data_IF_928299986204
#
_entry.id   IF_928299986204
#
_cell.length_a   1.000
_cell.length_b   1.000
_cell.length_c   1.000
_cell.angle_alpha   90.00
_cell.angle_beta   90.00
_cell.angle_gamma   90.00
#
_symmetry.space_group_name_H-M   'P 1'
#
loop_
_entity.id
_entity.type
_entity.pdbx_description
1 polymer ?
#
# COMPACT_ATOMS: atom_id res chain seq x y z
N UNK A 1 -10.25 11.48 7.00
CA UNK A 1 -8.96 10.52 6.21
C UNK A 1 -9.90 8.95 6.02
N UNK A 2 -10.56 8.69 4.80
CA UNK A 2 -11.24 7.09 4.54
C UNK A 2 -9.91 6.59 4.64
N UNK A 3 -10.57 5.10 5.31
CA UNK A 3 -9.59 4.09 4.97
C UNK A 3 -9.72 3.39 3.60
N UNK A 4 -9.23 3.04 2.51
CA UNK A 4 -9.64 1.90 1.56
C UNK A 4 -10.29 1.23 2.04
N UNK A 5 -11.38 0.92 1.07
CA UNK A 5 -12.25 -0.38 1.37
C UNK A 5 -11.69 -1.51 2.16
N UNK A 6 -10.90 -2.56 1.86
CA UNK A 6 -10.34 -3.26 2.48
C UNK A 6 -9.03 -2.99 3.40
N UNK A 7 -9.27 -2.31 4.02
CA UNK A 7 -8.37 -1.89 5.43
C UNK A 7 -9.83 -1.52 6.55
N UNK A 8 -9.64 -2.55 7.88
CA UNK A 8 -10.50 -2.17 8.73
C UNK A 8 -9.69 -1.66 9.89
N UNK A 9 -10.14 -0.64 10.54
CA UNK A 9 -9.48 -0.40 12.03
C UNK A 9 -10.10 -0.85 12.75
N UNK A 10 -8.97 -1.96 13.30
CA UNK A 10 -9.84 -2.25 15.05
C UNK A 10 -9.89 -1.17 15.95
N UNK A 11 -10.44 -0.94 16.79
CA UNK A 11 -10.53 0.08 17.79
C UNK A 11 -10.75 -1.18 19.09
N UNK A 12 -9.85 -1.68 19.68
CA UNK A 12 -9.99 -1.83 21.00
C UNK A 12 -10.29 -1.05 22.16
N UNK A 13 -11.52 -0.74 22.58
CA UNK A 13 -12.02 0.07 23.27
C UNK A 13 -11.57 0.17 24.84
N UNK A 14 -10.90 -0.67 25.29
CA UNK A 14 -9.67 -0.69 26.65
C UNK A 14 -8.47 -0.62 26.56
N UNK A 15 -8.05 -0.13 25.15
CA UNK A 15 -6.82 -0.50 25.04
C UNK A 15 -6.27 1.00 24.22
N UNK A 16 -6.03 2.12 25.48
CA UNK A 16 -5.82 3.72 24.93
C UNK A 16 -5.42 3.74 23.59
N UNK A 17 -5.82 4.66 22.32
CA UNK A 17 -5.27 4.65 21.14
C UNK A 17 -4.09 4.07 20.53
N UNK A 18 -4.27 2.68 20.66
CA UNK A 18 -3.55 1.56 19.79
C UNK A 18 -4.40 1.37 18.21
N UNK A 19 -4.63 1.82 17.34
CA UNK A 19 -5.20 1.11 16.19
C UNK A 19 -4.51 0.45 15.42
N UNK A 20 -5.17 -0.84 15.35
CA UNK A 20 -4.66 -1.81 14.21
C UNK A 20 -5.64 -1.71 13.25
N UNK A 21 -4.73 -1.84 12.17
CA UNK A 21 -4.72 -1.78 10.66
C UNK A 21 -5.14 -3.19 10.30
N UNK A 22 -6.17 -4.12 9.74
CA UNK A 22 -6.33 -5.32 9.82
C UNK A 22 -6.91 -5.32 7.53
N UNK A 23 -5.96 -6.03 7.12
CA UNK A 23 -6.17 -5.82 5.83
C UNK A 23 -7.47 -6.97 5.67
N UNK A 24 -8.01 -6.94 4.73
CA UNK A 24 -9.05 -8.13 4.50
C UNK A 24 -9.37 -8.12 2.93
N UNK A 25 -10.29 -9.31 2.41
CA UNK A 25 -10.63 -9.44 1.39
C UNK A 25 -9.71 -10.00 0.22
N UNK A 26 -9.06 -10.81 0.14
CA UNK A 26 -8.12 -11.58 0.08
C UNK A 26 -8.52 -12.08 -1.77
N UNK A 27 -9.35 -11.79 -2.13
CA UNK A 27 -9.89 -11.88 -3.32
C UNK A 27 -8.71 -12.02 -4.62
N UNK A 28 -8.20 -10.95 -4.37
CA UNK A 28 -6.89 -10.86 -5.48
C UNK A 28 -5.68 -11.21 -5.12
N UNK A 29 -5.18 -11.79 -3.60
CA UNK A 29 -3.91 -11.93 -3.16
C UNK A 29 -4.07 -13.23 -3.95
N UNK A 30 -2.59 -13.04 -4.18
CA UNK A 30 -1.52 -14.43 -4.59
C UNK A 30 0.12 -13.30 -4.54
N UNK A 31 0.95 -14.62 -5.02
CA UNK A 31 2.55 -14.40 -5.39
C UNK A 31 2.55 -13.19 -6.25
N UNK A 32 3.17 -11.93 -6.20
CA UNK A 32 3.51 -11.07 -6.95
C UNK A 32 4.75 -10.14 -6.39
N UNK A 33 5.09 -9.08 -7.34
CA UNK A 33 6.39 -8.15 -6.70
C UNK A 33 5.48 -6.73 -5.58
N UNK A 34 6.42 -7.02 -4.86
CA UNK A 34 5.89 -6.26 -4.00
C UNK A 34 5.71 -4.69 -4.51
N UNK A 35 6.24 -3.96 -5.43
CA UNK A 35 6.13 -2.94 -6.41
C UNK A 35 4.49 -2.81 -6.71
N UNK A 36 4.27 -4.04 -6.99
CA UNK A 36 2.60 -3.88 -7.76
C UNK A 36 1.76 -3.24 -6.10
N UNK A 37 2.14 -4.37 -5.03
CA UNK A 37 1.02 -4.10 -3.98
C UNK A 37 1.61 -3.03 -3.45
N UNK A 38 2.42 -2.32 -3.28
CA UNK A 38 2.67 -0.82 -2.62
C UNK A 38 2.16 0.18 -3.65
N UNK A 39 2.70 0.13 -5.49
CA UNK A 39 1.96 1.08 -6.18
C UNK A 39 0.84 1.29 -6.04
N UNK A 40 -0.07 -0.01 -6.15
CA UNK A 40 -1.61 0.02 -6.05
C UNK A 40 -2.01 0.71 -5.26
N UNK A 41 -1.45 0.42 -3.73
CA UNK A 41 -1.96 0.68 -2.52
C UNK A 41 -1.98 2.35 -2.32
N UNK A 42 -1.03 2.93 -3.46
CA UNK A 42 -1.06 4.49 -3.78
C UNK A 42 -1.41 5.39 -4.67
N UNK A 43 -1.80 4.27 -5.61
CA UNK A 43 -2.91 4.34 -6.51
C UNK A 43 -4.55 4.63 -6.16
N UNK A 44 -4.61 3.64 -4.84
CA UNK A 44 -6.47 3.89 -4.35
C UNK A 44 -6.14 5.65 -3.46
N UNK A 45 -5.02 6.37 -3.26
CA UNK A 45 -4.98 7.28 -2.70
C UNK A 45 -5.63 8.31 -3.67
N UNK A 46 -5.89 8.02 -4.94
CA UNK A 46 -6.56 8.86 -5.79
C UNK A 46 -7.84 8.46 -6.11
N UNK A 47 -8.71 7.64 -5.39
CA UNK A 47 -9.80 7.37 -5.80
C UNK A 47 -10.80 7.40 -4.64
N UNK A 48 -11.39 7.65 -4.91
CA UNK A 48 -12.69 7.45 -3.39
C UNK A 48 -14.37 7.19 -4.17
N UNK A 49 -14.59 5.78 -3.57
CA UNK A 49 -15.69 5.33 -4.02
C UNK A 49 -17.04 5.24 -3.31
N UNK A 50 -16.97 6.71 -2.81
CA UNK A 50 -18.09 6.94 -1.81
C UNK A 50 -18.86 7.88 -2.85
N UNK A 51 -18.73 8.33 -3.92
CA UNK A 51 -19.54 8.75 -4.89
C UNK A 51 -21.31 8.71 -5.14
N UNK A 52 -21.98 8.85 -4.63
CA UNK A 52 -23.82 8.01 -5.01
C UNK A 52 -24.05 8.47 -6.35
N UNK A 53 -23.91 9.63 -6.52
CA UNK A 53 -24.10 9.27 -8.74
C UNK A 53 -22.77 9.28 -9.40
N UNK A 54 -23.59 9.32 -10.62
CA UNK A 54 -22.84 8.45 -11.52
C UNK A 54 -21.76 9.44 -11.65
N UNK A 55 -20.23 8.86 -11.75
CA UNK A 55 -19.92 8.19 -12.57
C UNK A 55 -19.41 6.57 -10.99
N UNK A 56 -20.32 7.02 -10.13
CA UNK A 56 -19.94 6.42 -8.66
C UNK A 56 -18.60 6.37 -8.20
N UNK A 57 -18.10 7.12 -8.35
CA UNK A 57 -16.83 7.75 -7.70
C UNK A 57 -15.89 8.77 -7.79
N UNK A 58 -14.86 9.24 -7.34
CA UNK A 58 -14.16 10.56 -7.54
C UNK A 58 -12.74 9.73 -7.57
N UNK A 59 -12.11 10.26 -8.64
CA UNK A 59 -10.59 10.95 -8.51
C UNK A 59 -10.00 12.26 -8.97
N UNK A 60 -8.93 12.08 -8.01
CA UNK A 60 -8.00 13.00 -8.08
C UNK A 60 -6.35 12.64 -7.80
N UNK A 61 -5.29 12.91 -9.25
CA UNK A 61 -4.23 12.66 -9.30
C UNK A 61 -2.98 13.26 -7.86
N UNK A 62 -3.65 14.21 -8.10
CA UNK A 62 -3.04 15.28 -7.06
C UNK A 62 -2.44 14.88 -5.22
N UNK A 63 -3.66 13.46 -5.30
CA UNK A 63 -3.68 12.72 -4.02
C UNK A 63 -2.49 12.12 -3.96
N UNK A 64 -2.04 11.62 -5.17
CA UNK A 64 -0.94 10.77 -4.72
C UNK A 64 0.23 10.73 -3.97
N UNK A 65 0.66 9.80 -3.26
CA UNK A 65 1.72 10.34 -2.05
C UNK A 65 2.86 11.02 -2.76
N UNK A 66 3.34 12.17 -2.73
CA UNK A 66 4.44 13.01 -2.55
C UNK A 66 5.37 11.20 -2.13
N UNK A 67 7.07 12.36 -2.79
CA UNK A 67 7.78 11.67 -2.03
C UNK A 67 8.46 11.87 -0.85
N UNK A 68 8.13 12.19 0.13
CA UNK A 68 8.37 12.66 1.31
C UNK A 68 7.24 11.76 2.20
N UNK A 69 6.44 11.33 1.68
CA UNK A 69 5.61 10.19 2.20
C UNK A 69 5.41 8.51 1.88
N UNK A 70 5.91 9.02 0.56
CA UNK A 70 6.47 7.90 0.49
C UNK A 70 7.94 7.27 0.61
N UNK A 71 8.39 7.58 0.84
CA UNK A 71 9.39 7.79 2.00
C UNK A 71 9.35 6.57 3.63
N UNK A 72 8.32 7.77 3.67
CA UNK A 72 7.81 7.59 5.15
C UNK A 72 7.42 6.09 5.35
N UNK A 73 6.70 5.59 4.37
CA UNK A 73 6.12 4.58 4.00
C UNK A 73 7.34 3.09 3.56
N UNK A 74 7.92 3.28 2.58
CA UNK A 74 9.45 2.34 3.23
C UNK A 74 9.88 2.37 3.81
N UNK A 75 9.88 3.33 4.73
CA UNK A 75 10.77 3.09 6.02
C UNK A 75 9.89 2.70 6.72
N UNK A 76 8.74 2.42 7.06
CA UNK A 76 8.41 1.54 7.99
C UNK A 76 8.11 0.55 7.29
N UNK A 77 7.50 -0.07 6.34
CA UNK A 77 7.63 -1.25 5.59
C UNK A 77 8.97 -1.92 5.61
N UNK A 78 10.39 -1.48 5.67
CA UNK A 78 11.69 -2.13 5.61
C UNK A 78 11.71 -2.04 7.57
N UNK A 79 11.99 -0.99 7.87
CA UNK A 79 12.42 -1.43 9.27
C UNK A 79 11.29 -2.71 9.94
N UNK A 80 9.78 -3.08 9.56
CA UNK A 80 8.97 -3.78 9.75
C UNK A 80 9.48 -5.43 9.42
N UNK A 81 9.98 -5.40 8.28
CA UNK A 81 10.37 -6.64 7.24
C UNK A 81 11.90 -6.98 7.57
N UNK A 82 12.58 -5.92 8.63
CA UNK A 82 13.84 -7.06 8.54
C UNK A 82 14.68 -6.78 10.25
N UNK A 83 13.06 -6.06 10.85
CA UNK A 83 12.86 -6.12 12.29
C UNK A 83 12.61 -7.65 12.60
N UNK A 84 11.57 -7.81 11.94
CA UNK A 84 11.31 -9.70 11.73
C UNK A 84 11.87 -10.49 11.31
N UNK A 85 12.79 -10.40 10.51
CA UNK A 85 13.73 -11.23 10.08
C UNK A 85 15.14 -11.71 11.46
N UNK A 86 15.57 -10.55 12.07
CA UNK A 86 16.54 -10.43 13.04
C UNK A 86 15.60 -11.33 14.34
N UNK A 87 14.42 -10.78 14.61
CA UNK A 87 13.51 -11.58 15.76
C UNK A 87 13.31 -13.36 15.44
N UNK A 88 13.79 -13.66 14.31
CA UNK A 88 12.65 -15.08 13.39
C UNK A 88 14.31 -15.77 13.77
N UNK A 89 15.66 -15.30 13.26
CA UNK A 89 16.99 -16.24 13.74
C UNK A 89 16.74 -16.28 15.26
N UNK A 90 16.37 -15.24 16.11
CA UNK A 90 16.44 -15.27 17.55
C UNK A 90 14.95 -16.51 18.11
N UNK A 91 14.05 -16.76 17.36
CA UNK A 91 12.65 -17.42 17.97
C UNK A 91 13.10 -19.11 17.35
N UNK A 92 13.88 -19.21 15.94
CA UNK A 92 14.01 -20.55 15.60
C UNK A 92 15.09 -21.21 16.73
N UNK A 93 15.63 -20.28 18.08
CA UNK A 93 16.19 -21.02 19.26
C UNK A 93 15.39 -21.37 20.04
N UNK A 94 13.85 -20.49 20.33
CA UNK A 94 13.60 -20.84 21.28
C UNK A 94 11.73 -21.26 20.46
N UNK A 95 11.83 -22.41 20.00
CA UNK A 95 10.42 -22.79 19.58
C UNK A 95 9.37 -22.70 19.89
N UNK A 96 8.73 -21.05 20.45
CA UNK A 96 7.37 -21.14 20.42
C UNK A 96 6.86 -20.18 19.74
N UNK A 97 6.34 -19.93 18.63
CA UNK A 97 5.61 -19.37 18.09
C UNK A 97 4.46 -18.61 18.58
N UNK A 98 4.92 -17.83 19.47
CA UNK A 98 3.29 -16.82 20.01
C UNK A 98 3.59 -15.48 19.50
N UNK A 99 2.34 -15.71 18.46
CA UNK A 99 1.45 -14.25 17.80
C UNK A 99 1.16 -13.50 19.04
N UNK A 100 1.72 -13.15 20.05
CA UNK A 100 0.39 -12.19 21.00
C UNK A 100 2.02 -11.44 21.56
N UNK A 101 1.31 -10.06 21.08
CA UNK A 101 2.60 -9.00 21.40
C UNK A 101 2.06 -8.50 22.63
N UNK A 102 2.88 -8.94 23.02
CA UNK A 102 3.74 -8.17 24.31
C UNK A 102 3.91 -7.04 24.20
N UNK A 103 3.21 -5.89 24.10
CA UNK A 103 2.75 -4.56 24.30
C UNK A 103 2.71 -4.41 25.89
N UNK A 104 3.76 -4.80 26.49
CA UNK A 104 3.71 -4.31 27.81
C UNK A 104 4.86 -3.21 27.99
N UNK A 105 4.57 -2.22 28.46
CA UNK A 105 5.32 -0.95 29.05
C UNK A 105 6.49 -1.19 29.21
N UNK A 106 7.51 -0.75 28.31
CA UNK A 106 9.00 -1.11 28.44
C UNK A 106 9.68 0.21 28.02
N UNK A 107 9.48 1.61 28.87
CA UNK A 107 10.22 2.28 28.70
C UNK A 107 11.60 2.34 28.54
N UNK A 108 12.04 2.58 27.51
CA UNK A 108 13.83 2.80 27.55
C UNK A 108 14.16 1.39 26.43
N UNK A 109 14.24 0.40 26.23
CA UNK A 109 14.86 -0.50 24.99
C UNK A 109 14.21 -0.36 24.25
N UNK A 110 12.90 -0.25 23.72
CA UNK A 110 12.29 -0.05 22.14
C UNK A 110 13.33 0.97 21.21
N UNK A 111 13.42 1.82 21.47
CA UNK A 111 14.67 3.65 21.17
C UNK A 111 15.58 2.44 20.45
N UNK A 112 16.22 1.28 21.08
CA UNK A 112 17.29 0.68 20.86
C UNK A 112 17.17 -0.31 19.87
N UNK A 113 16.45 -0.75 19.10
CA UNK A 113 16.14 -1.77 18.07
C UNK A 113 16.25 -0.84 17.04
N UNK A 114 15.49 0.41 16.87
CA UNK A 114 15.65 1.20 15.86
C UNK A 114 16.99 1.43 15.32
N UNK A 115 18.13 1.08 15.87
CA UNK A 115 19.51 1.84 15.63
C UNK A 115 20.31 0.55 14.96
N UNK A 116 19.75 -0.12 14.52
CA UNK A 116 20.63 -0.89 13.69
C UNK A 116 21.17 -0.92 12.53
N UNK A 117 19.73 -0.30 11.12
CA UNK A 117 19.93 -0.03 10.23
C UNK A 117 19.86 1.44 10.05
N UNK A 118 20.89 2.11 9.94
CA UNK A 118 21.28 3.50 8.96
C UNK A 118 20.06 3.76 8.11
N UNK A 119 19.71 4.66 8.04
CA UNK A 119 18.69 5.70 6.75
C UNK A 119 19.53 5.23 5.59
N UNK A 120 20.65 4.92 5.85
CA UNK A 120 21.39 5.83 4.08
C UNK A 120 21.48 4.22 4.00
N UNK A 121 21.11 3.01 4.42
CA UNK A 121 21.88 2.18 4.19
C UNK A 121 20.63 1.96 2.57
N UNK A 122 19.34 2.33 2.59
CA UNK A 122 18.77 2.25 1.70
C UNK A 122 18.19 2.74 0.56
N UNK A 123 18.37 2.83 -1.06
CA UNK A 123 18.04 3.23 -1.60
C UNK A 123 16.48 3.80 -2.23
N UNK A 124 16.41 4.32 -1.38
CA UNK A 124 15.01 5.34 -1.69
C UNK A 124 14.72 5.62 -3.14
N UNK A 125 15.58 5.78 -3.63
CA UNK A 125 15.22 6.07 -5.42
C UNK A 125 14.66 5.35 -6.14
N UNK A 126 15.61 4.10 -6.11
CA UNK A 126 14.92 3.06 -6.50
C UNK A 126 14.01 2.19 -5.88
N UNK A 127 13.67 2.35 -5.05
CA UNK A 127 12.38 1.88 -4.28
C UNK A 127 11.19 3.11 -4.85
N UNK A 128 11.43 4.29 -5.18
CA UNK A 128 10.32 5.20 -5.79
C UNK A 128 10.15 4.61 -6.99
N UNK A 129 11.06 4.59 -7.74
CA UNK A 129 11.41 3.57 -9.08
C UNK A 129 10.58 2.71 -9.50
N UNK A 130 11.01 1.54 -8.30
CA UNK A 130 10.03 0.39 -8.22
C UNK A 130 8.08 0.61 -7.51
N UNK A 131 8.12 1.77 -7.29
CA UNK A 131 6.68 1.89 -6.79
C UNK A 131 6.06 2.56 -7.72
N UNK A 132 6.48 3.69 -9.09
CA UNK A 132 5.90 3.88 -9.56
C UNK A 132 5.71 2.85 -10.70
N UNK A 133 7.07 1.92 -11.10
CA UNK A 133 6.34 0.99 -11.91
C UNK A 133 5.39 0.01 -11.68
N UNK A 134 4.67 -0.49 -10.28
CA UNK A 134 4.33 -1.26 -9.74
C UNK A 134 2.70 0.01 -9.94
N UNK A 135 3.03 1.27 -9.57
CA UNK A 135 1.65 2.02 -9.98
C UNK A 135 0.84 2.06 -11.69
N UNK A 136 2.10 2.03 -12.16
CA UNK A 136 2.08 1.75 -14.02
C UNK A 136 1.61 0.62 -13.91
N UNK A 137 1.88 -0.72 -13.54
CA UNK A 137 1.39 -1.90 -13.72
C UNK A 137 -0.34 -2.01 -13.21
N UNK A 138 -0.26 -1.42 -12.47
CA UNK A 138 -1.53 -1.73 -11.35
C UNK A 138 -2.85 -0.46 -11.92
N UNK A 139 -2.49 0.52 -12.65
CA UNK A 139 -3.44 1.02 -13.78
C UNK A 139 -3.84 0.62 -15.07
N UNK A 140 -2.39 -0.24 -15.46
CA UNK A 140 -2.89 -1.36 -16.69
C UNK A 140 -4.19 -2.52 -16.27
N UNK A 141 -3.75 -3.00 -15.29
CA UNK A 141 -4.09 -4.43 -14.63
C UNK A 141 -5.79 -3.87 -14.42
N UNK A 142 -5.94 -2.91 -13.89
CA UNK A 142 -7.31 -2.45 -13.66
C UNK A 142 -8.38 -1.64 -14.50
N UNK A 143 -7.01 -0.95 -15.02
CA UNK A 143 -7.80 -0.60 -17.02
C UNK A 143 -8.54 -1.69 -17.77
N UNK A 144 -8.07 -2.91 -17.66
CA UNK A 144 -8.08 -4.05 -18.34
C UNK A 144 -9.65 -5.33 -17.86
N UNK A 145 -9.24 -4.83 -16.61
CA UNK A 145 -10.45 -5.70 -15.48
C UNK A 145 -11.55 -4.89 -15.98
N UNK A 146 -11.58 -3.44 -15.70
CA UNK A 146 -12.33 -2.55 -15.76
C UNK A 146 -13.39 -2.75 -17.37
N UNK A 147 -12.50 -2.71 -18.28
CA UNK A 147 -13.21 -3.31 -19.46
C UNK A 147 -13.90 -4.16 -19.60
N UNK A 148 -13.40 -5.30 -19.05
CA UNK A 148 -14.27 -6.43 -19.43
C UNK A 148 -15.33 -6.39 -18.74
N UNK A 149 -15.29 -6.17 -17.37
CA UNK A 149 -16.54 -5.53 -16.24
C UNK A 149 -17.22 -4.86 -16.93
N UNK A 150 -17.19 -3.99 -17.67
CA UNK A 150 -18.17 -2.93 -18.16
C UNK A 150 -19.54 -3.82 -19.49
N UNK A 151 -18.70 -5.10 -19.74
CA UNK A 151 -19.32 -6.30 -20.73
C UNK A 151 -20.57 -7.04 -19.53
N UNK A 152 -19.90 -7.29 -18.60
CA UNK A 152 -19.94 -8.25 -17.90
C UNK A 152 -20.61 -8.18 -16.16
N UNK A 153 -20.43 -7.04 -16.12
CA UNK A 153 -20.92 -6.33 -14.34
C UNK A 153 -22.23 -5.83 -14.25
N UNK A 154 -23.41 -6.62 -13.65
CA UNK A 154 -24.81 -5.73 -12.94
C UNK A 154 -24.54 -4.64 -11.94
N UNK A 155 -23.03 -4.32 -11.43
CA UNK A 155 -23.04 -3.21 -10.30
C UNK A 155 -23.01 -2.09 -11.22
N UNK A 156 -23.77 -1.11 -10.37
CA UNK A 156 -24.14 0.45 -10.61
C UNK A 156 -22.80 0.97 -10.56
N UNK A 157 -21.73 1.03 -11.43
CA UNK A 157 -20.74 1.72 -11.81
C UNK A 157 -20.26 1.94 -13.31
N UNK A 158 -19.33 2.94 -13.45
CA UNK A 158 -18.96 3.07 -15.10
C UNK A 158 -18.11 2.57 -15.34
N UNK A 159 -17.87 1.77 -15.38
CA UNK A 159 -16.63 0.42 -15.52
C UNK A 159 -15.71 1.32 -17.04
N UNK A 160 -16.75 1.70 -17.93
CA UNK A 160 -16.28 2.27 -19.05
C UNK A 160 -15.19 3.57 -18.15
N UNK A 161 -16.01 4.93 -17.94
CA UNK A 161 -14.89 5.74 -17.59
C UNK A 161 -14.07 5.16 -16.80
N UNK A 162 -14.12 4.85 -15.58
CA UNK A 162 -13.35 4.09 -14.85
C UNK A 162 -12.25 3.60 -15.78
N UNK A 163 -12.04 2.82 -16.69
CA UNK A 163 -10.98 2.22 -17.66
C UNK A 163 -10.24 3.34 -18.65
N UNK A 164 -11.29 4.69 -18.70
CA UNK A 164 -10.49 5.37 -19.42
C UNK A 164 -9.81 6.44 -18.54
N UNK A 165 -9.71 6.57 -17.36
CA UNK A 165 -9.41 7.24 -16.24
C UNK A 165 -8.27 7.26 -15.89
N UNK A 166 -8.22 5.33 -15.45
CA UNK A 166 -7.37 4.72 -15.10
C UNK A 166 -6.27 4.88 -16.22
N UNK A 167 -6.19 4.46 -17.31
CA UNK A 167 -5.23 4.69 -18.88
C UNK A 167 -5.06 6.36 -18.63
N UNK A 168 -5.84 7.01 -18.29
CA UNK A 168 -5.16 8.54 -18.25
C UNK A 168 -4.21 8.76 -17.06
N UNK A 169 -4.90 8.23 -16.08
CA UNK A 169 -3.52 7.90 -15.32
C UNK A 169 -2.30 7.38 -15.31
N UNK A 170 -2.30 6.03 -15.97
CA UNK A 170 -0.96 5.65 -16.86
C UNK A 170 -0.10 6.55 -17.00
N UNK A 171 -1.09 7.10 -18.43
CA UNK A 171 0.00 7.85 -19.04
C UNK A 171 0.56 9.63 -18.73
N UNK A 172 -0.20 9.65 -17.36
CA UNK A 172 0.32 10.84 -16.69
C UNK A 172 1.65 10.66 -16.37
N UNK A 173 1.60 9.42 -15.09
CA UNK A 173 2.55 8.65 -14.45
C UNK A 173 3.72 8.29 -14.76
N UNK A 174 3.20 7.82 -16.24
CA UNK A 174 4.76 7.52 -17.59
C UNK A 174 5.12 8.78 -17.36
N UNK A 175 4.90 9.95 -17.22
CA UNK A 175 5.88 11.16 -17.54
C UNK A 175 6.44 11.57 -16.18
N UNK A 176 6.57 10.75 -15.36
CA UNK A 176 7.22 10.89 -14.08
C UNK A 176 8.67 10.19 -14.12
N UNK A 177 8.93 8.79 -14.92
CA UNK A 177 9.73 8.26 -14.76
C UNK A 177 10.98 9.12 -15.93
N UNK A 178 12.53 9.03 -14.89
CA UNK A 178 13.27 9.47 -15.57
C UNK A 178 13.56 9.13 -16.86
N UNK A 179 14.28 10.03 -18.47
CA UNK A 179 14.22 9.74 -19.17
C UNK A 179 14.91 8.48 -19.87
N UNK A 180 15.72 8.12 -19.29
CA UNK A 180 16.53 6.54 -18.91
C UNK A 180 15.77 5.31 -18.83
N UNK A 181 14.30 5.43 -18.37
CA UNK A 181 13.01 4.62 -17.88
C UNK A 181 11.98 4.92 -18.84
N UNK A 182 11.94 5.73 -19.96
CA UNK A 182 10.56 6.25 -20.92
C UNK A 182 10.74 5.09 -22.21
#
# INVERSE_FOLDING_TARGET
MQFPDNLLLLNDPKVDKVYRILPIDFEYSGYNYRAFDVGNHFNEWCYDYTNPDQPYYFHNIENYPDRSKQRLFWKAYLTETYSNVENDHFNKRNGNFNCVDNYEQNNNNNVVRFANHHEEDYDYENLWIETIYGSLLSHLFWSAWSLVQSQLSSIQFDFMDYAKVRMKHYHLMKSWLPREHL
#
